data_IF_293260442710
#
_entry.id   IF_293260442710
#
_cell.length_a   1.000
_cell.length_b   1.000
_cell.length_c   1.000
_cell.angle_alpha   90.00
_cell.angle_beta   90.00
_cell.angle_gamma   90.00
#
_symmetry.space_group_name_H-M   'P 1'
#
loop_
_entity.id
_entity.type
_entity.pdbx_description
1 polymer ?
#
# COMPACT_ATOMS: atom_id res chain seq x y z
N UNK A 1 -6.51 -2.15 -18.62
CA UNK A 1 -5.64 -3.04 -18.03
C UNK A 1 -6.58 -3.41 -16.94
N UNK A 2 -6.53 -5.19 -17.09
CA UNK A 2 -7.16 -6.13 -15.99
C UNK A 2 -7.03 -5.31 -14.49
N UNK A 3 -8.14 -5.60 -13.65
CA UNK A 3 -7.92 -5.26 -12.22
C UNK A 3 -7.84 -6.62 -11.97
N UNK A 4 -6.60 -6.68 -11.26
CA UNK A 4 -6.57 -7.80 -9.94
C UNK A 4 -7.20 -7.92 -8.80
N UNK A 5 -7.49 -6.61 -8.27
CA UNK A 5 -8.35 -6.56 -6.74
C UNK A 5 -9.48 -5.18 -7.61
N UNK A 6 -10.50 -5.83 -7.14
CA UNK A 6 -11.96 -4.81 -7.25
C UNK A 6 -12.31 -4.84 -5.92
N UNK A 7 -12.75 -3.26 -4.96
CA UNK A 7 -13.39 -3.05 -4.09
C UNK A 7 -14.40 -2.18 -4.39
N UNK A 8 -15.66 -2.65 -3.93
CA UNK A 8 -17.02 -1.81 -4.32
C UNK A 8 -17.61 -1.43 -3.36
N UNK A 9 -18.13 -0.13 -2.66
CA UNK A 9 -18.74 0.00 -1.12
C UNK A 9 -18.49 -0.77 -0.32
N UNK A 10 -17.18 -1.33 -0.06
CA UNK A 10 -16.79 -2.22 1.19
C UNK A 10 -16.72 -1.27 2.40
N UNK A 11 -17.92 -1.71 3.44
CA UNK A 11 -17.75 -1.59 5.11
C UNK A 11 -17.66 -2.41 5.83
N UNK A 12 -17.01 -2.10 6.81
CA UNK A 12 -16.77 -3.11 8.18
C UNK A 12 -17.36 -2.07 9.47
N UNK A 13 -17.76 -3.18 10.13
CA UNK A 13 -17.75 -2.31 11.85
C UNK A 13 -17.35 -3.21 12.75
N UNK A 14 -17.03 -3.04 14.15
CA UNK A 14 -16.56 -4.18 15.05
C UNK A 14 -17.62 -3.16 16.47
N UNK A 15 -18.76 -4.30 16.95
CA UNK A 15 -19.76 -3.46 17.55
C UNK A 15 -20.39 -2.28 17.08
N UNK A 16 -20.35 -1.24 17.54
CA UNK A 16 -20.71 -0.04 17.17
C UNK A 16 -19.58 0.93 16.87
N UNK A 17 -18.60 0.19 16.77
CA UNK A 17 -17.42 0.95 15.89
C UNK A 17 -17.62 0.86 14.46
N UNK A 18 -17.66 1.71 13.77
CA UNK A 18 -17.64 1.80 12.01
C UNK A 18 -15.77 1.78 11.68
N UNK A 19 -15.41 1.11 11.10
CA UNK A 19 -13.97 1.17 10.84
C UNK A 19 -14.06 1.31 9.06
N UNK A 20 -14.51 1.18 8.55
CA UNK A 20 -14.69 1.09 6.87
C UNK A 20 -16.08 1.52 6.56
N UNK A 21 -15.86 2.33 5.43
CA UNK A 21 -17.13 3.16 5.25
C UNK A 21 -17.45 3.47 3.74
N UNK A 22 -17.43 2.70 2.81
CA UNK A 22 -18.17 2.40 1.48
C UNK A 22 -16.97 2.76 0.54
N UNK A 23 -15.74 2.00 1.40
CA UNK A 23 -14.40 2.13 0.38
C UNK A 23 -14.48 1.69 -0.96
N UNK A 24 -13.79 2.19 -2.22
CA UNK A 24 -13.72 1.67 -3.15
C UNK A 24 -13.05 1.83 -3.98
N UNK A 25 -12.16 0.97 -4.74
CA UNK A 25 -10.88 1.15 -5.39
C UNK A 25 -10.08 -0.17 -6.15
N UNK A 26 -9.09 -0.52 -6.76
CA UNK A 26 -8.96 -0.93 -7.66
C UNK A 26 -7.62 -1.28 -8.01
N UNK A 27 -6.52 -2.27 -7.59
CA UNK A 27 -5.59 -2.43 -8.24
C UNK A 27 -5.25 -3.52 -9.37
N UNK A 28 -5.18 -1.92 -10.39
CA UNK A 28 -4.54 -2.78 -11.55
C UNK A 28 -3.47 -3.77 -11.74
N UNK A 29 -3.60 -4.84 -12.86
CA UNK A 29 -2.52 -5.41 -13.36
C UNK A 29 -1.20 -4.32 -13.53
N UNK A 30 0.36 -4.76 -13.30
CA UNK A 30 1.32 -3.54 -13.35
C UNK A 30 1.56 -2.58 -12.85
N UNK A 31 0.24 -2.84 -11.63
CA UNK A 31 0.45 -1.21 -10.55
C UNK A 31 1.29 -1.50 -9.00
N UNK A 32 1.25 -0.69 -8.54
CA UNK A 32 1.49 -0.32 -7.29
C UNK A 32 0.82 0.59 -6.62
N UNK A 33 -0.29 0.31 -6.04
CA UNK A 33 -0.50 1.28 -5.39
C UNK A 33 -0.28 1.60 -3.63
N UNK A 34 0.05 2.67 -3.51
CA UNK A 34 0.43 2.96 -2.30
C UNK A 34 -1.26 3.13 -1.17
N UNK A 35 -1.41 2.86 -0.33
CA UNK A 35 -1.99 2.25 0.25
C UNK A 35 -2.32 3.32 2.05
N UNK A 36 -2.02 4.66 1.94
CA UNK A 36 -1.83 5.49 2.98
C UNK A 36 -2.66 5.92 3.89
N UNK A 37 -2.17 5.90 5.00
CA UNK A 37 -3.21 6.55 5.92
C UNK A 37 -2.72 6.70 7.55
N UNK A 38 -3.34 7.46 8.32
CA UNK A 38 -2.92 7.09 10.32
C UNK A 38 -2.87 5.94 10.69
N UNK A 39 -2.37 4.86 11.76
CA UNK A 39 -2.67 4.26 12.59
C UNK A 39 -4.26 4.42 13.18
N UNK A 40 -5.02 3.00 12.82
CA UNK A 40 -6.28 2.97 13.25
C UNK A 40 -7.07 3.96 12.19
N UNK A 41 -6.58 3.93 11.01
CA UNK A 41 -7.70 4.82 9.28
C UNK A 41 -8.38 3.37 9.05
N UNK A 42 -7.89 2.30 9.17
CA UNK A 42 -8.80 0.97 8.32
C UNK A 42 -7.89 0.65 7.59
N UNK A 43 -6.25 0.57 7.00
CA UNK A 43 -5.37 0.16 6.43
C UNK A 43 -5.67 -1.33 6.71
N UNK A 44 -5.06 -1.79 7.99
CA UNK A 44 -4.76 -3.60 7.80
C UNK A 44 -6.34 -4.21 8.46
N UNK A 45 -7.33 -3.46 8.31
CA UNK A 45 -8.98 -4.33 8.57
C UNK A 45 -9.17 -3.98 7.36
N UNK A 46 -9.00 -3.45 6.15
CA UNK A 46 -9.26 -3.45 4.58
C UNK A 46 -7.95 -4.45 4.20
N UNK A 47 -7.05 -5.07 4.39
CA UNK A 47 -6.41 -6.04 4.10
C UNK A 47 -7.23 -7.61 4.75
N UNK A 48 -7.15 -7.58 5.82
CA UNK A 48 -7.87 -8.57 6.32
C UNK A 48 -8.88 -9.10 6.13
N UNK A 49 -9.89 -7.81 5.64
CA UNK A 49 -11.31 -8.15 4.82
C UNK A 49 -11.20 -8.95 3.32
N UNK A 50 -10.62 -8.09 2.52
CA UNK A 50 -9.77 -8.51 1.19
C UNK A 50 -9.48 -10.19 0.79
N UNK A 51 -8.42 -10.13 2.54
CA UNK A 51 -8.29 -11.44 2.17
C UNK A 51 -9.27 -12.89 3.29
N UNK A 52 -10.38 -12.20 3.24
CA UNK A 52 -11.16 -13.21 4.03
C UNK A 52 -11.01 -13.64 5.43
N UNK A 53 -9.88 -12.96 5.75
CA UNK A 53 -9.29 -13.04 7.11
C UNK A 53 -10.46 -12.69 8.32
N UNK A 54 -11.18 -11.97 7.94
CA UNK A 54 -12.40 -11.35 8.67
C UNK A 54 -13.85 -10.92 7.86
N UNK A 55 -14.82 -10.75 8.21
CA UNK A 55 -15.93 -10.72 7.30
C UNK A 55 -16.19 -9.61 7.44
N UNK A 56 -16.53 -8.95 5.85
CA UNK A 56 -17.06 -7.77 5.51
C UNK A 56 -18.60 -7.73 6.14
N UNK A 57 -19.23 -6.33 6.35
CA UNK A 57 -20.50 -6.01 6.55
C UNK A 57 -21.51 -6.26 5.00
N UNK A 58 -20.74 -5.01 4.33
CA UNK A 58 -21.24 -5.14 3.06
C UNK A 58 -20.22 -4.71 2.41
N UNK A 59 -20.86 -4.36 0.66
CA UNK A 59 -20.01 -4.40 -0.55
C UNK A 59 -19.64 -6.25 -1.23
N UNK A 60 -18.55 -5.42 -2.68
CA UNK A 60 -18.36 -6.51 -3.17
C UNK A 60 -16.87 -6.24 -2.78
N UNK A 61 -15.97 -7.36 -2.84
CA UNK A 61 -14.45 -7.62 -3.02
C UNK A 61 -14.39 -8.80 -4.16
N UNK A 62 -13.51 -8.39 -4.76
CA UNK A 62 -12.95 -9.17 -6.24
C UNK A 62 -11.77 -9.95 -5.98
N UNK A 63 -10.95 -10.72 -6.30
CA UNK A 63 -9.92 -10.87 -6.17
C UNK A 63 -9.60 -12.02 -7.62
N UNK A 64 -9.12 -11.13 -8.82
CA UNK A 64 -9.03 -12.13 -10.03
C UNK A 64 -10.28 -12.13 -10.96
N UNK A 65 -11.31 -11.30 -10.56
CA UNK A 65 -12.36 -11.60 -11.07
C UNK A 65 -13.96 -12.04 -9.98
N UNK A 66 -13.15 -13.02 -9.01
CA UNK A 66 -13.68 -13.87 -8.21
C UNK A 66 -13.95 -13.03 -6.71
N UNK A 67 -15.45 -13.42 -6.25
CA UNK A 67 -15.62 -13.14 -4.84
C UNK A 67 -15.59 -13.67 -3.62
N UNK A 68 -15.01 -14.78 -3.70
CA UNK A 68 -14.93 -15.84 -2.77
C UNK A 68 -13.24 -16.61 -2.77
N UNK A 69 -12.27 -16.11 -2.21
CA UNK A 69 -11.05 -16.61 -2.88
C UNK A 69 -10.78 -18.00 -2.17
N UNK A 70 -11.54 -18.39 -0.82
CA UNK A 70 -11.68 -19.66 0.35
C UNK A 70 -11.81 -20.60 -1.09
N UNK A 71 -12.45 -20.80 -1.86
CA UNK A 71 -13.18 -21.98 -3.07
C UNK A 71 -12.34 -22.56 -3.74
N UNK A 72 -10.90 -22.34 -3.63
CA UNK A 72 -9.68 -22.23 -4.95
C UNK A 72 -8.47 -22.41 -4.05
N UNK A 73 -7.76 -23.17 -4.16
CA UNK A 73 -6.53 -22.99 -3.91
C UNK A 73 -6.16 -22.48 -5.04
N UNK A 74 -5.85 -22.82 -6.09
CA UNK A 74 -5.51 -22.11 -7.04
C UNK A 74 -5.39 -20.49 -7.22
N UNK A 75 -6.15 -19.73 -6.81
CA UNK A 75 -6.64 -18.60 -6.42
C UNK A 75 -5.47 -18.21 -5.45
N UNK A 76 -5.32 -18.84 -4.18
CA UNK A 76 -4.75 -18.53 -3.22
C UNK A 76 -3.37 -18.47 -3.40
N UNK A 77 -2.84 -19.55 -4.06
CA UNK A 77 -1.45 -19.60 -4.95
C UNK A 77 -0.83 -18.28 -5.45
N UNK A 78 -2.04 -17.45 -6.20
CA UNK A 78 -1.39 -16.42 -6.75
C UNK A 78 -1.70 -15.08 -6.34
N UNK A 79 -1.87 -15.03 -4.52
CA UNK A 79 -2.07 -14.26 -3.67
C UNK A 79 -0.63 -14.53 -3.11
N UNK A 80 0.36 -13.26 -2.74
CA UNK A 80 1.50 -13.16 -2.01
C UNK A 80 1.26 -12.36 -0.73
N UNK A 81 0.88 -13.05 0.52
CA UNK A 81 0.41 -11.29 1.85
C UNK A 81 1.89 -11.43 2.63
N UNK A 82 1.83 -10.38 3.09
CA UNK A 82 3.09 -10.05 4.03
C UNK A 82 2.51 -9.15 5.28
N UNK A 83 2.31 -9.32 6.08
CA UNK A 83 1.64 -8.71 7.30
C UNK A 83 2.98 -8.28 8.25
N UNK A 84 2.96 -7.31 8.99
CA UNK A 84 4.31 -6.62 10.13
C UNK A 84 4.51 -7.90 10.96
N UNK A 85 3.73 -8.82 11.25
CA UNK A 85 4.39 -10.10 12.31
C UNK A 85 3.88 -11.45 11.69
N UNK A 86 4.27 -11.42 10.67
CA UNK A 86 4.46 -12.74 10.04
C UNK A 86 5.40 -13.67 10.38
N UNK A 87 4.65 -14.87 11.28
CA UNK A 87 5.81 -15.81 11.95
C UNK A 87 5.96 -17.04 10.86
N UNK A 88 7.22 -17.16 10.26
CA UNK A 88 7.65 -18.37 10.03
C UNK A 88 8.50 -19.27 11.05
N UNK A 89 8.50 -20.59 10.75
CA UNK A 89 8.63 -21.52 11.88
C UNK A 89 9.81 -21.25 12.40
N UNK A 90 10.13 -20.76 13.88
CA UNK A 90 10.98 -20.24 14.44
C UNK A 90 12.50 -21.40 14.85
N UNK A 91 12.34 -22.63 14.59
CA UNK A 91 13.10 -24.00 14.65
C UNK A 91 13.57 -24.31 13.09
N UNK A 92 13.02 -24.06 12.31
CA UNK A 92 13.32 -24.42 10.63
C UNK A 92 14.44 -23.22 10.13
N UNK A 93 15.43 -23.83 9.67
CA UNK A 93 16.64 -22.98 8.58
C UNK A 93 16.05 -22.40 7.62
N UNK A 94 16.65 -21.70 6.71
CA UNK A 94 16.35 -21.32 5.43
C UNK A 94 16.13 -22.86 3.94
N UNK A 95 16.99 -23.75 4.47
CA UNK A 95 17.23 -24.87 3.80
C UNK A 95 15.75 -26.01 4.20
N UNK A 96 15.44 -25.74 5.18
CA UNK A 96 14.17 -27.02 5.90
C UNK A 96 12.89 -25.79 5.25
N UNK A 97 12.85 -24.34 5.46
CA UNK A 97 11.74 -23.40 4.68
C UNK A 97 11.87 -24.12 3.35
N UNK A 98 12.65 -23.70 2.35
CA UNK A 98 12.50 -24.24 1.29
C UNK A 98 11.96 -25.52 0.91
N UNK A 99 12.05 -26.37 1.59
CA UNK A 99 11.39 -28.03 1.37
C UNK A 99 9.57 -28.02 1.60
N UNK A 100 9.48 -26.89 2.28
CA UNK A 100 8.17 -26.95 2.86
C UNK A 100 7.45 -26.01 1.88
N UNK A 101 8.15 -25.04 1.71
CA UNK A 101 7.16 -24.32 0.75
C UNK A 101 7.41 -24.98 -0.90
N UNK A 102 8.40 -25.45 -1.29
CA UNK A 102 8.14 -26.65 -2.69
C UNK A 102 6.75 -27.98 -2.03
N UNK A 103 6.71 -27.96 -1.30
CA UNK A 103 5.42 -28.54 -1.04
C UNK A 103 4.15 -28.04 -0.89
N UNK A 104 4.16 -27.26 -0.29
CA UNK A 104 2.84 -26.25 -0.29
C UNK A 104 2.46 -25.49 -1.60
N UNK A 105 3.52 -24.93 -2.63
CA UNK A 105 3.20 -24.37 -3.50
C UNK A 105 3.51 -25.05 -4.70
N UNK A 106 2.52 -25.42 -5.56
CA UNK A 106 2.94 -26.21 -6.74
C UNK A 106 3.73 -25.19 -7.90
N UNK A 107 3.75 -23.90 -7.85
CA UNK A 107 4.60 -23.04 -8.90
C UNK A 107 6.05 -22.60 -7.68
N UNK A 108 6.80 -23.15 -7.06
CA UNK A 108 7.83 -22.94 -6.17
C UNK A 108 8.79 -22.56 -7.13
N UNK A 109 8.91 -21.59 -6.75
CA UNK A 109 10.75 -21.41 -7.89
C UNK A 109 11.66 -20.82 -6.53
N UNK A 110 12.44 -22.28 -6.38
CA UNK A 110 13.49 -22.63 -5.45
C UNK A 110 14.73 -21.45 -6.27
N UNK A 111 14.63 -21.78 -7.55
CA UNK A 111 16.03 -20.91 -7.92
C UNK A 111 16.01 -19.49 -7.24
N UNK A 112 14.75 -18.82 -7.57
CA UNK A 112 14.72 -17.26 -6.86
C UNK A 112 14.53 -17.27 -6.07
N UNK A 113 13.98 -18.28 -4.73
CA UNK A 113 13.99 -18.08 -3.42
C UNK A 113 15.65 -17.74 -3.15
N UNK A 114 16.72 -18.72 -3.38
CA UNK A 114 17.86 -18.50 -3.02
C UNK A 114 18.45 -17.14 -3.72
N UNK A 115 18.40 -16.95 -4.69
CA UNK A 115 18.92 -15.55 -5.42
C UNK A 115 18.34 -14.58 -4.55
N UNK A 116 17.09 -14.50 -4.30
CA UNK A 116 16.80 -13.44 -2.34
C UNK A 116 17.29 -13.59 -1.46
N UNK A 117 17.58 -14.80 -0.48
CA UNK A 117 18.22 -15.26 0.23
C UNK A 117 19.47 -14.66 -0.14
N UNK A 118 20.25 -14.91 -0.57
CA UNK A 118 21.43 -14.45 -1.31
C UNK A 118 21.61 -13.19 -1.49
N UNK A 119 20.55 -12.03 -2.37
CA UNK A 119 20.39 -10.49 -2.49
C UNK A 119 20.09 -10.04 -1.35
N UNK A 120 19.93 -10.47 0.03
CA UNK A 120 18.86 -10.03 0.81
C UNK A 120 19.84 -10.71 2.42
N UNK A 121 21.40 -11.05 1.22
CA UNK A 121 22.44 -11.30 2.55
C UNK A 121 21.75 -12.49 3.95
N UNK A 122 20.88 -13.52 3.61
CA UNK A 122 20.54 -14.08 4.73
C UNK A 122 21.17 -15.53 5.11
N UNK A 123 21.34 -15.95 6.36
CA UNK A 123 22.05 -16.68 6.45
C UNK A 123 21.32 -18.08 6.80
N UNK A 124 21.50 -19.35 5.94
CA UNK A 124 21.03 -19.90 5.52
C UNK A 124 21.33 -21.33 6.41
N UNK A 125 22.11 -21.10 6.93
CA UNK A 125 22.32 -22.58 8.20
C UNK A 125 21.91 -21.73 9.46
N UNK A 126 21.50 -20.66 9.65
CA UNK A 126 21.29 -20.13 10.96
C UNK A 126 19.45 -20.81 10.92
N UNK A 127 18.75 -20.84 12.33
CA UNK A 127 17.60 -21.22 12.71
C UNK A 127 16.28 -19.48 13.01
N UNK A 128 15.43 -19.56 11.93
CA UNK A 128 14.87 -18.69 11.45
C UNK A 128 14.56 -17.52 12.80
N UNK A 129 14.12 -17.93 13.95
CA UNK A 129 13.98 -17.37 15.55
C UNK A 129 15.48 -16.92 15.78
N UNK A 130 16.38 -17.28 15.12
CA UNK A 130 17.74 -15.98 15.75
C UNK A 130 17.72 -14.55 14.33
N UNK A 131 16.55 -14.70 14.01
CA UNK A 131 16.50 -13.77 12.70
C UNK A 131 16.32 -12.03 13.44
N UNK A 132 16.75 -11.06 13.20
CA UNK A 132 16.69 -9.59 13.81
C UNK A 132 14.94 -9.48 12.63
N UNK A 133 14.41 -8.84 13.22
CA UNK A 133 13.23 -8.35 12.37
C UNK A 133 13.47 -7.94 10.74
N UNK A 134 14.03 -7.11 10.42
CA UNK A 134 14.77 -6.86 9.39
C UNK A 134 14.96 -8.32 8.34
N UNK A 135 15.48 -9.53 9.25
CA UNK A 135 16.09 -10.08 8.66
C UNK A 135 14.77 -11.41 8.33
N UNK A 136 14.03 -10.87 9.25
CA UNK A 136 12.77 -12.19 9.21
C UNK A 136 11.19 -11.49 7.72
N UNK A 137 11.82 -10.32 8.06
CA UNK A 137 10.82 -9.48 6.96
C UNK A 137 11.29 -9.60 5.67
N UNK A 138 13.22 -9.27 5.43
CA UNK A 138 13.28 -9.79 4.05
C UNK A 138 13.14 -10.84 3.56
N UNK A 139 13.14 -12.41 4.51
CA UNK A 139 12.67 -13.43 4.06
C UNK A 139 11.28 -13.71 4.03
N UNK A 140 10.57 -12.93 4.79
CA UNK A 140 9.29 -13.03 4.23
C UNK A 140 8.50 -12.71 2.64
N UNK A 141 9.57 -11.92 2.36
CA UNK A 141 9.61 -10.92 1.11
C UNK A 141 9.92 -11.84 -0.01
N UNK A 142 11.48 -12.54 0.22
CA UNK A 142 11.76 -13.59 -0.63
C UNK A 142 10.87 -14.94 -0.73
N UNK A 143 10.19 -15.21 0.39
CA UNK A 143 8.79 -16.14 0.37
C UNK A 143 7.97 -15.99 -0.76
N UNK A 144 6.84 -14.93 -0.30
CA UNK A 144 6.14 -14.73 -1.54
C UNK A 144 6.37 -14.02 -2.38
N UNK A 145 7.60 -13.77 -3.27
CA UNK A 145 8.24 -13.71 -4.48
C UNK A 145 8.63 -14.71 -5.31
N UNK A 146 8.62 -16.13 -4.65
CA UNK A 146 9.37 -17.36 -4.65
C UNK A 146 8.51 -18.14 -5.32
N UNK A 147 7.02 -17.71 -6.07
CA UNK A 147 6.04 -18.60 -6.19
C UNK A 147 5.45 -17.74 -7.54
N UNK A 148 3.88 -18.24 -8.10
CA UNK A 148 3.71 -17.06 -8.90
C UNK A 148 2.62 -16.67 -9.04
N UNK A 149 2.73 -15.92 -7.52
CA UNK A 149 2.03 -14.77 -7.42
C UNK A 149 1.73 -13.46 -8.42
N UNK A 150 0.48 -13.14 -8.29
CA UNK A 150 0.26 -12.11 -8.97
C UNK A 150 -0.87 -10.92 -8.59
N UNK A 151 -0.62 -11.37 -7.68
CA UNK A 151 -1.39 -10.12 -6.46
C UNK A 151 -0.36 -10.18 -5.14
N UNK A 152 0.22 -9.16 -4.58
CA UNK A 152 0.74 -8.98 -3.73
C UNK A 152 0.37 -8.17 -2.26
N UNK A 153 -0.21 -8.29 -1.34
CA UNK A 153 -0.63 -7.48 -0.08
C UNK A 153 0.12 -7.55 1.02
N UNK A 154 0.90 -6.57 0.94
CA UNK A 154 1.90 -5.89 2.00
C UNK A 154 1.51 -4.56 2.90
N UNK A 155 1.46 -4.97 4.07
CA UNK A 155 1.14 -4.59 5.25
C UNK A 155 2.35 -4.50 6.31
N UNK A 156 2.64 -2.42 5.99
CA UNK A 156 3.86 -2.52 6.40
C UNK A 156 5.41 -2.83 6.30
N UNK A 157 5.44 -3.88 5.00
CA UNK A 157 6.32 -4.52 4.41
C UNK A 157 8.02 -3.87 4.54
N UNK A 158 7.95 -3.01 4.69
CA UNK A 158 9.37 -2.14 4.73
C UNK A 158 9.29 -1.83 6.29
N UNK A 159 8.75 -1.59 6.58
CA UNK A 159 8.77 -1.27 8.45
C UNK A 159 9.66 -2.20 9.38
N UNK A 160 11.09 -1.03 9.93
CA UNK A 160 11.90 -1.82 10.78
C UNK A 160 13.38 -2.21 9.66
N UNK A 161 13.40 -2.09 8.59
CA UNK A 161 14.41 -2.34 8.02
C UNK A 161 15.67 -1.22 7.87
N UNK A 162 16.65 -1.13 7.85
CA UNK A 162 17.69 -0.26 7.76
C UNK A 162 17.61 0.09 5.90
N UNK A 163 18.10 1.28 6.25
CA UNK A 163 17.85 2.62 4.57
C UNK A 163 18.59 1.28 3.44
N UNK A 164 19.12 0.31 3.65
CA UNK A 164 19.84 0.03 2.45
C UNK A 164 19.05 -1.60 1.91
N UNK A 165 18.68 -1.90 3.22
CA UNK A 165 17.97 -3.13 2.89
C UNK A 165 16.51 -3.11 2.62
N UNK A 166 15.75 -1.74 2.96
CA UNK A 166 15.05 -1.16 2.29
C UNK A 166 14.78 -1.40 1.00
N UNK A 167 15.96 -0.21 0.67
CA UNK A 167 15.99 -0.28 -0.70
C UNK A 167 16.21 -1.51 -1.77
N UNK A 168 16.95 -2.70 -1.31
CA UNK A 168 16.82 -3.71 -2.00
C UNK A 168 15.57 -4.50 -2.10
N UNK A 169 15.10 -4.19 -1.26
CA UNK A 169 13.47 -4.86 -0.88
C UNK A 169 12.60 -3.69 -1.86
N UNK A 170 12.26 -2.54 -2.13
CA UNK A 170 11.92 -1.91 -3.21
C UNK A 170 12.27 -1.88 -4.43
N UNK A 171 13.43 -2.37 -4.69
CA UNK A 171 13.66 -2.48 -6.43
C UNK A 171 13.32 -4.31 -6.55
N UNK A 172 13.30 -5.09 -5.74
CA UNK A 172 12.88 -6.49 -5.74
C UNK A 172 10.90 -6.38 -6.19
N UNK A 173 10.58 -5.37 -5.87
CA UNK A 173 9.06 -5.25 -6.08
C UNK A 173 8.78 -4.35 -7.38
N UNK A 174 9.38 -3.44 -7.41
CA UNK A 174 9.49 -2.89 -8.78
C UNK A 174 9.97 -4.04 -10.22
N UNK A 175 11.17 -4.48 -9.76
CA UNK A 175 11.06 -5.91 -10.34
C UNK A 175 10.01 -6.75 -10.73
N UNK A 176 9.40 -7.18 -10.01
CA UNK A 176 8.09 -8.44 -9.98
C UNK A 176 7.27 -7.70 -10.62
N UNK A 177 6.86 -6.31 -10.39
CA UNK A 177 5.60 -6.35 -11.42
C UNK A 177 6.06 -6.13 -12.37
N UNK A 178 7.41 -5.51 -13.16
CA UNK A 178 7.51 -5.39 -14.35
C UNK A 178 8.10 -6.66 -14.88
N UNK A 179 8.21 -7.37 -14.13
CA UNK A 179 8.54 -9.10 -15.27
C UNK A 179 7.09 -9.97 -15.02
N UNK A 180 6.34 -9.79 -14.24
CA UNK A 180 5.23 -10.65 -13.97
C UNK A 180 4.01 -9.75 -14.66
N UNK A 181 3.87 -8.96 -14.71
CA UNK A 181 2.50 -7.73 -14.79
C UNK A 181 1.75 -7.87 -13.98
N UNK A 182 2.40 -8.35 -12.64
CA UNK A 182 1.80 -8.13 -11.34
C UNK A 182 0.78 -6.95 -10.83
N UNK A 183 0.45 -7.05 -9.53
CA UNK A 183 -0.26 -5.88 -9.27
C UNK A 183 0.26 -5.88 -7.81
N UNK A 184 0.56 -4.73 -7.18
CA UNK A 184 1.12 -4.62 -5.19
C UNK A 184 -0.31 -3.78 -4.72
N UNK A 185 -0.62 -3.89 -3.33
CA UNK A 185 -1.28 -3.04 -2.48
C UNK A 185 -0.13 -3.24 -1.05
N UNK A 186 0.06 -1.91 -1.55
CA UNK A 186 1.28 -1.28 -0.48
C UNK A 186 0.68 -0.66 0.73
N UNK A 187 0.68 -1.04 2.21
CA UNK A 187 0.76 -0.18 3.15
C UNK A 187 2.10 0.62 3.65
N UNK A 188 2.31 1.71 3.78
CA UNK A 188 3.75 2.28 4.74
C UNK A 188 3.39 3.45 5.20
N UNK A 189 3.59 3.55 6.64
CA UNK A 189 4.10 4.77 6.94
C UNK A 189 4.82 5.86 6.43
N UNK A 190 6.30 5.14 5.67
CA UNK A 190 7.52 5.73 5.22
C UNK A 190 7.08 6.00 3.84
N UNK A 191 6.18 7.58 3.88
CA UNK A 191 5.94 8.02 2.31
C UNK A 191 7.08 7.94 1.74
N UNK A 192 8.61 8.03 1.76
CA UNK A 192 9.43 8.19 0.85
C UNK A 192 9.12 6.42 0.08
N UNK A 193 8.93 5.83 0.77
CA UNK A 193 8.82 4.46 0.18
C UNK A 193 7.90 4.30 -1.13
N UNK A 194 6.51 4.96 -0.67
CA UNK A 194 5.56 5.02 -1.62
C UNK A 194 5.95 5.96 -2.99
N UNK A 195 6.16 7.33 -2.47
CA UNK A 195 6.49 8.00 -3.18
C UNK A 195 7.81 7.20 -4.70
N UNK A 196 8.63 6.86 -4.41
CA UNK A 196 9.90 5.84 -4.73
C UNK A 196 8.96 4.92 -5.80
N UNK A 197 8.24 3.78 -5.08
CA UNK A 197 8.05 2.80 -6.34
C UNK A 197 5.94 2.78 -6.54
N UNK A 198 4.99 3.76 -5.67
CA UNK A 198 4.07 3.49 -5.89
C UNK A 198 3.48 4.27 -7.42
N UNK A 199 2.79 3.84 -8.40
CA UNK A 199 2.18 4.56 -9.67
C UNK A 199 0.86 4.87 -9.04
N UNK A 200 -0.06 4.83 -8.16
CA UNK A 200 -1.18 5.52 -7.92
C UNK A 200 -1.53 5.30 -6.07
N UNK A 201 -1.67 6.31 -5.62
CA UNK A 201 -2.13 6.77 -4.44
C UNK A 201 -3.79 6.73 -3.81
N UNK A 202 -3.68 6.02 -2.95
CA UNK A 202 -4.83 6.23 -1.59
C UNK A 202 -4.56 6.31 -0.43
N UNK A 203 -5.49 7.22 -0.11
CA UNK A 203 -5.32 8.20 1.42
C UNK A 203 -6.52 7.91 2.03
N UNK A 204 -6.30 7.09 2.98
CA UNK A 204 -7.89 7.11 3.82
C UNK A 204 -7.56 7.50 5.34
N UNK A 205 -8.66 8.13 5.61
CA UNK A 205 -9.31 8.80 7.15
C UNK A 205 -10.10 8.19 7.71
N UNK A 206 -10.20 7.82 8.77
CA UNK A 206 -11.47 7.14 9.63
C UNK A 206 -12.42 6.38 8.95
N UNK A 207 -11.63 5.23 7.84
CA UNK A 207 -12.55 4.52 7.68
C UNK A 207 -13.09 4.81 5.69
N UNK A 208 -12.89 6.61 5.92
CA UNK A 208 -13.15 6.58 4.43
C UNK A 208 -12.17 7.33 2.86
N UNK A 209 -12.10 6.85 1.83
CA UNK A 209 -10.82 7.21 1.25
C UNK A 209 -10.82 8.68 0.54
N UNK A 210 -10.40 9.38 0.82
CA UNK A 210 -10.22 10.91 0.89
C UNK A 210 -9.20 11.23 -0.66
N UNK A 211 -8.51 10.50 -1.34
CA UNK A 211 -7.92 10.37 -2.12
C UNK A 211 -7.54 9.03 -2.93
N UNK A 212 -8.12 8.81 -4.40
CA UNK A 212 -7.61 7.71 -5.21
C UNK A 212 -6.88 8.08 -6.66
N UNK A 213 -5.69 8.34 -6.79
CA UNK A 213 -5.52 9.08 -8.28
C UNK A 213 -4.20 8.51 -8.42
N UNK A 214 -3.99 8.34 -9.52
CA UNK A 214 -2.56 8.28 -10.55
C UNK A 214 -1.62 9.14 -9.43
N UNK A 215 -0.34 8.91 -9.10
CA UNK A 215 0.49 9.30 -8.67
C UNK A 215 1.12 10.54 -9.41
N UNK A 216 1.31 10.46 -10.64
CA UNK A 216 1.89 11.10 -11.67
C UNK A 216 0.98 12.13 -12.10
N UNK A 217 -0.31 12.17 -11.97
CA UNK A 217 -1.35 12.99 -11.91
C UNK A 217 -1.41 14.14 -10.67
N UNK A 218 -0.82 13.69 -9.81
CA UNK A 218 -1.42 14.18 -8.32
C UNK A 218 -0.01 14.87 -8.16
N UNK A 219 1.29 14.72 -8.67
CA UNK A 219 2.24 15.44 -8.53
C UNK A 219 2.32 16.58 -9.42
N UNK A 220 1.52 16.05 -10.67
CA UNK A 220 1.97 17.77 -11.40
C UNK A 220 0.17 18.38 -11.63
N UNK A 221 -1.00 17.87 -11.24
CA UNK A 221 -2.43 19.18 -10.82
C UNK A 221 -2.17 18.97 -9.29
N UNK A 222 -1.74 18.80 -8.40
CA UNK A 222 -1.86 19.29 -7.21
C UNK A 222 -0.94 20.03 -6.69
N UNK A 223 -1.13 20.91 -6.09
CA UNK A 223 -0.12 21.97 -5.08
C UNK A 223 -0.41 22.86 -4.26
N UNK A 224 -0.01 23.78 -3.18
CA UNK A 224 -0.39 24.28 -2.23
C UNK A 224 0.15 25.59 -2.57
N UNK A 225 -1.04 26.26 -2.02
CA UNK A 225 -1.22 27.77 -1.71
C UNK A 225 -0.82 28.37 -0.19
N UNK A 226 -0.46 29.53 0.16
CA UNK A 226 -0.61 29.90 1.14
C UNK A 226 -1.14 31.18 0.92
N UNK A 227 -2.38 31.31 1.86
CA UNK A 227 -3.26 32.53 1.14
C UNK A 227 -3.94 33.05 2.46
N UNK A 228 -4.12 34.28 2.26
CA UNK A 228 -4.90 34.81 3.44
C UNK A 228 -6.34 34.66 3.03
N UNK A 229 -7.23 35.43 4.41
CA UNK A 229 -8.80 34.91 3.81
C UNK A 229 -9.30 36.06 2.76
N UNK A 230 -8.83 37.02 2.67
CA UNK A 230 -9.06 37.53 0.78
C UNK A 230 -8.29 36.56 -0.32
N UNK A 231 -7.68 36.54 -0.05
CA UNK A 231 -7.56 35.75 -1.25
C UNK A 231 -7.95 34.04 -1.63
N UNK A 232 -8.14 33.80 0.09
CA UNK A 232 -9.02 32.09 0.03
C UNK A 232 -10.05 32.54 -0.90
N UNK A 233 -10.47 33.71 -0.52
CA UNK A 233 -12.43 33.52 -1.05
C UNK A 233 -11.98 33.73 -2.82
N UNK A 234 -10.92 34.32 -3.26
CA UNK A 234 -10.92 34.07 -4.96
C UNK A 234 -10.82 33.03 -5.37
N UNK A 235 -9.86 32.08 -4.56
CA UNK A 235 -9.86 30.51 -5.14
C UNK A 235 -11.40 29.74 -5.80
N UNK A 236 -11.74 29.28 -6.51
CA UNK A 236 -12.88 28.72 -6.84
C UNK A 236 -12.81 27.45 -5.55
N UNK A 237 -13.97 27.04 -5.66
CA UNK A 237 -14.51 25.89 -4.02
C UNK A 237 -14.02 24.34 -4.73
N UNK A 238 -14.44 24.28 -6.08
CA UNK A 238 -14.06 23.24 -6.92
C UNK A 238 -12.54 22.49 -7.08
N UNK A 239 -12.04 23.64 -7.29
CA UNK A 239 -10.30 23.02 -6.75
C UNK A 239 -9.65 22.96 -5.59
N UNK A 240 -10.33 23.47 -4.25
CA UNK A 240 -9.97 23.42 -3.33
C UNK A 240 -10.11 21.96 -2.34
N UNK A 241 -9.64 21.32 -2.41
CA UNK A 241 -9.38 19.51 -1.93
C UNK A 241 -9.28 19.16 -0.41
N UNK A 242 -8.39 20.48 0.23
CA UNK A 242 -8.06 20.83 1.84
C UNK A 242 -7.66 21.79 2.23
N UNK A 243 -7.97 22.36 3.17
CA UNK A 243 -7.43 23.74 3.67
C UNK A 243 -7.12 22.82 5.44
N UNK A 244 -6.44 24.11 6.02
CA UNK A 244 -5.60 23.94 7.36
C UNK A 244 -5.25 25.59 7.34
N UNK A 245 -6.05 25.82 8.36
CA UNK A 245 -5.67 27.46 9.06
C UNK A 245 -4.10 27.59 9.53
N UNK A 246 -3.55 28.10 9.55
CA UNK A 246 -2.11 28.79 10.27
C UNK A 246 -1.53 30.10 10.62
N UNK A 247 -2.37 29.87 11.71
CA UNK A 247 -2.41 31.73 12.11
C UNK A 247 -3.44 32.35 11.56
N UNK A 248 -2.57 33.59 10.99
CA UNK A 248 -3.10 34.54 9.92
C UNK A 248 -3.53 33.99 8.50
N UNK A 249 -2.85 33.09 8.02
CA UNK A 249 -2.75 32.27 6.86
C UNK A 249 -3.54 31.09 6.52
N UNK A 250 -3.74 30.82 5.68
CA UNK A 250 -4.31 29.24 4.68
C UNK A 250 -3.25 28.37 4.16
N UNK A 251 -3.09 27.04 4.93
CA UNK A 251 -2.54 26.39 3.75
C UNK A 251 -3.68 25.29 3.08
N UNK A 252 -3.79 25.38 1.37
CA UNK A 252 -4.58 25.04 0.71
C UNK A 252 -4.29 24.27 -0.12
N UNK A 253 -4.49 23.26 -0.10
CA UNK A 253 -4.08 21.95 -1.06
C UNK A 253 -5.39 22.32 -2.12
N UNK A 254 -4.73 22.61 -3.70
CA UNK A 254 -5.80 22.52 -4.79
C UNK A 254 -5.61 21.21 -5.71
N UNK A 255 -5.97 21.09 -6.41
CA UNK A 255 -6.21 20.05 -7.53
C UNK A 255 -5.95 20.73 -9.23
N UNK A 256 -5.47 22.07 -9.04
CA UNK A 256 -5.93 22.45 -10.68
C UNK A 256 -4.88 23.68 -10.19
N UNK A 257 -4.24 23.51 -10.73
CA UNK A 257 -3.17 24.69 -10.85
C UNK A 257 -3.43 25.58 -11.72
N UNK A 258 -3.96 25.26 -13.23
CA UNK A 258 -4.47 26.01 -13.90
C UNK A 258 -5.64 27.02 -14.06
N UNK A 259 -6.58 26.72 -12.75
CA UNK A 259 -7.71 27.60 -12.81
C UNK A 259 -7.45 28.11 -10.87
N UNK A 260 -5.99 28.48 -10.89
CA UNK A 260 -6.05 29.58 -10.06
C UNK A 260 -5.93 30.95 -10.65
N UNK A 261 -6.46 31.95 -9.52
CA UNK A 261 -6.35 33.59 -10.13
C UNK A 261 -5.04 33.80 -10.20
N UNK A 262 -4.70 34.66 -10.96
CA UNK A 262 -3.91 35.70 -11.22
C UNK A 262 -3.19 36.22 -9.88
N UNK A 263 -1.77 35.98 -9.86
CA UNK A 263 -1.03 36.40 -8.79
C UNK A 263 -1.37 35.56 -7.41
N UNK A 264 -1.78 34.55 -7.15
CA UNK A 264 -1.48 33.43 -6.11
C UNK A 264 -0.29 32.65 -6.63
N UNK A 265 0.67 33.04 -5.41
CA UNK A 265 2.16 31.99 -5.64
C UNK A 265 1.45 30.71 -5.34
N UNK A 266 1.75 29.84 -5.89
CA UNK A 266 1.98 28.10 -5.60
C UNK A 266 3.08 27.16 -5.79
N UNK A 267 3.63 26.08 -5.14
CA UNK A 267 3.92 25.60 -4.55
C UNK A 267 4.24 23.90 -5.00
N UNK A 268 5.16 23.26 -5.41
CA UNK A 268 5.33 21.75 -5.43
C UNK A 268 4.61 21.33 -4.18
N UNK A 269 4.33 19.93 -4.37
CA UNK A 269 3.93 19.13 -3.20
C UNK A 269 4.45 18.20 -3.28
N UNK A 270 4.71 17.17 -1.95
CA UNK A 270 5.15 16.20 -1.63
C UNK A 270 3.90 15.32 -1.46
N UNK A 271 4.26 13.63 -1.81
CA UNK A 271 2.64 12.89 -0.79
C UNK A 271 3.06 12.66 0.42
N UNK A 272 3.96 12.79 1.35
CA UNK A 272 3.66 13.40 2.77
C UNK A 272 3.07 14.82 2.79
N UNK A 273 3.17 15.38 2.40
CA UNK A 273 2.02 17.04 2.71
C UNK A 273 0.69 17.05 1.84
N UNK A 274 0.36 16.17 1.11
CA UNK A 274 -0.98 16.30 0.64
C UNK A 274 -1.32 14.91 1.66
N UNK A 275 -1.09 14.23 1.88
CA UNK A 275 -1.51 13.29 3.21
C UNK A 275 -1.73 13.68 4.34
N UNK A 276 -0.95 14.99 4.94
CA UNK A 276 -0.84 15.48 5.70
C UNK A 276 -2.03 16.40 6.02
N UNK A 277 -2.47 17.27 4.84
CA UNK A 277 -2.95 18.52 4.36
C UNK A 277 -4.63 17.26 4.75
N UNK A 278 -4.78 16.80 3.56
CA UNK A 278 -6.10 15.73 3.84
C UNK A 278 -6.31 15.17 4.94
N UNK A 279 -5.54 14.52 5.67
CA UNK A 279 -5.84 13.80 7.40
C UNK A 279 -6.06 15.09 8.44
N UNK A 280 -5.40 16.21 8.26
CA UNK A 280 -5.11 16.97 9.35
C UNK A 280 -5.99 18.19 8.90
N UNK A 281 -6.94 18.51 7.69
CA UNK A 281 -7.52 19.20 7.51
C UNK A 281 -8.70 19.45 7.88
N UNK A 282 -9.05 20.83 8.32
CA UNK A 282 -10.48 21.72 9.19
C UNK A 282 -11.96 20.74 8.09
N UNK A 283 -12.61 20.58 8.45
CA UNK A 283 -13.95 20.32 7.72
C UNK A 283 -14.84 21.70 7.43
#
# INVERSE_FOLDING_TARGET
>A
MSNLLEIENLSKSFGNKVVLRDISFNVPSGSIVGFIGDNGAGKSTTFKTVLELISKDSGTVKIFGEENINKDAKIKEKIGVVFDAMNLPAHLTIKQLNKVFEKMFESWDQDNFYRLVHTFSLPTNEKVGKFSRGMSMKLTIAVVLSHNAKLLILDEATGGLDPSSREEVLEELKSFVSKSNGGILLSSHIMSDVEKIASHLIIIKDGEILLNEEKDKVLKSYSIVDVDEEQLALINKDIVVARRRLGSYFNVLVSDIYKLPSGIAYRTISIEEISVLLTRSEK
#
